data_IF_339448339893
#
_entry.id   IF_339448339893
#
_cell.length_a   1.000
_cell.length_b   1.000
_cell.length_c   1.000
_cell.angle_alpha   90.00
_cell.angle_beta   90.00
_cell.angle_gamma   90.00
#
_symmetry.space_group_name_H-M   'P 1'
#
loop_
_entity.id
_entity.type
_entity.pdbx_description
1 polymer ?
#
# COMPACT_ATOMS: atom_id res chain seq x y z
N UNK A 1 52.83 -0.85 -25.16
CA UNK A 1 52.36 -2.00 -24.58
C UNK A 1 50.86 -2.09 -24.05
N UNK A 2 49.96 -2.86 -25.20
CA UNK A 2 48.60 -2.92 -25.38
C UNK A 2 47.80 -3.89 -24.15
N UNK A 3 47.35 -3.32 -23.00
CA UNK A 3 46.92 -4.03 -21.84
C UNK A 3 45.17 -3.91 -22.54
N UNK A 4 44.91 -5.00 -23.27
CA UNK A 4 42.97 -5.18 -23.77
C UNK A 4 42.80 -5.97 -22.80
N UNK A 5 42.33 -5.36 -21.82
CA UNK A 5 40.67 -5.92 -20.75
C UNK A 5 39.68 -6.03 -20.99
N UNK A 6 39.33 -7.92 -21.55
CA UNK A 6 38.41 -7.81 -21.99
C UNK A 6 37.55 -8.10 -20.96
N UNK A 7 36.36 -6.73 -21.15
CA UNK A 7 35.23 -7.17 -20.21
C UNK A 7 34.52 -8.63 -20.41
N UNK A 8 34.35 -9.42 -19.46
CA UNK A 8 33.63 -10.40 -19.43
C UNK A 8 32.01 -9.98 -19.29
N UNK A 9 31.38 -10.54 -20.59
CA UNK A 9 30.00 -10.30 -20.16
C UNK A 9 29.24 -11.23 -18.99
N UNK A 10 28.88 -10.33 -18.21
CA UNK A 10 28.55 -11.46 -16.90
C UNK A 10 27.16 -11.78 -17.90
N UNK A 11 27.09 -13.54 -17.71
CA UNK A 11 26.29 -14.19 -18.31
C UNK A 11 24.61 -13.46 -17.15
N UNK A 12 23.70 -13.45 -17.90
CA UNK A 12 22.31 -12.96 -17.15
C UNK A 12 22.30 -14.38 -16.38
N UNK A 13 22.72 -14.74 -14.96
CA UNK A 13 21.73 -15.65 -14.20
C UNK A 13 20.10 -15.71 -14.47
N UNK A 14 19.99 -16.26 -14.99
CA UNK A 14 18.16 -17.04 -14.73
C UNK A 14 18.15 -16.43 -13.01
N UNK A 15 17.45 -15.15 -13.13
CA UNK A 15 16.93 -14.56 -12.07
C UNK A 15 15.97 -15.69 -10.91
N UNK A 16 16.18 -16.39 -9.98
CA UNK A 16 15.31 -16.91 -9.53
C UNK A 16 13.95 -16.08 -9.20
N UNK A 17 12.82 -16.71 -9.70
CA UNK A 17 11.34 -16.12 -9.97
C UNK A 17 10.61 -16.60 -8.41
N UNK A 18 9.44 -16.11 -8.21
CA UNK A 18 8.65 -16.94 -7.03
C UNK A 18 8.14 -17.72 -7.90
N UNK A 19 8.12 -19.18 -7.51
CA UNK A 19 7.32 -20.18 -8.45
C UNK A 19 5.87 -20.36 -7.89
N UNK A 20 5.13 -20.32 -8.90
CA UNK A 20 3.78 -21.12 -8.23
C UNK A 20 3.67 -21.87 -7.64
N UNK A 21 2.61 -22.14 -6.61
CA UNK A 21 2.13 -23.29 -6.01
C UNK A 21 1.90 -24.43 -7.04
N UNK A 22 2.14 -26.43 -6.27
CA UNK A 22 2.10 -27.37 -7.14
C UNK A 22 0.51 -26.94 -7.93
N UNK A 23 -0.26 -27.56 -8.73
CA UNK A 23 -1.06 -27.49 -9.87
C UNK A 23 -2.31 -27.71 -8.68
N UNK A 24 -3.29 -26.76 -9.28
CA UNK A 24 -4.92 -27.06 -8.29
C UNK A 24 -5.62 -28.40 -9.02
N UNK A 25 -6.12 -28.85 -8.28
CA UNK A 25 -7.12 -30.19 -8.87
C UNK A 25 -7.96 -29.53 -9.61
N UNK A 26 -8.96 -30.46 -9.91
CA UNK A 26 -10.59 -30.06 -10.94
C UNK A 26 -10.98 -29.79 -10.19
N UNK A 27 -10.87 -31.01 -8.87
CA UNK A 27 -12.50 -30.02 -7.69
C UNK A 27 -11.94 -28.86 -6.79
N UNK A 28 -10.60 -28.79 -6.72
CA UNK A 28 -10.23 -27.63 -5.86
C UNK A 28 -10.44 -26.31 -7.48
N UNK A 29 -10.37 -26.02 -8.38
CA UNK A 29 -10.58 -25.43 -8.74
C UNK A 29 -12.48 -25.14 -9.57
N UNK A 30 -13.30 -25.95 -9.09
CA UNK A 30 -14.20 -26.39 -8.63
C UNK A 30 -15.33 -25.51 -7.63
N UNK A 31 -14.36 -25.74 -6.76
CA UNK A 31 -14.76 -25.74 -5.51
C UNK A 31 -14.57 -23.90 -5.33
N UNK A 32 -13.76 -23.28 -5.68
CA UNK A 32 -12.80 -22.21 -5.79
C UNK A 32 -13.59 -21.09 -6.14
N UNK A 33 -14.02 -21.84 -7.78
CA UNK A 33 -14.47 -21.18 -8.63
C UNK A 33 -16.26 -20.89 -8.19
N UNK A 34 -16.96 -21.78 -7.57
CA UNK A 34 -18.60 -21.98 -6.89
C UNK A 34 -18.43 -20.99 -5.96
N UNK A 35 -17.29 -20.29 -5.27
CA UNK A 35 -17.25 -19.58 -4.28
C UNK A 35 -17.15 -17.90 -5.01
N UNK A 36 -16.77 -17.41 -6.33
CA UNK A 36 -16.81 -16.41 -6.75
C UNK A 36 -18.09 -15.32 -6.53
N UNK A 37 -19.34 -15.92 -6.47
CA UNK A 37 -20.47 -14.81 -6.56
C UNK A 37 -20.98 -14.59 -5.27
N UNK A 38 -20.08 -15.57 -3.91
CA UNK A 38 -20.76 -15.18 -2.58
C UNK A 38 -19.23 -14.08 -2.42
N UNK A 39 -17.80 -14.31 -2.75
CA UNK A 39 -17.08 -13.60 -2.24
C UNK A 39 -17.39 -11.93 -3.07
N UNK A 40 -18.11 -12.06 -3.87
CA UNK A 40 -18.38 -10.43 -4.75
C UNK A 40 -19.38 -10.01 -4.08
N UNK A 41 -20.55 -10.96 -3.48
CA UNK A 41 -21.63 -10.07 -2.68
C UNK A 41 -21.01 -9.59 -1.46
N UNK A 42 -19.72 -10.72 -0.38
CA UNK A 42 -19.38 -9.99 0.35
C UNK A 42 -18.80 -8.91 -0.09
N UNK A 43 -17.86 -8.62 -1.20
CA UNK A 43 -17.55 -7.45 -1.36
C UNK A 43 -18.52 -5.48 -1.76
N UNK A 44 -19.28 -6.25 -2.07
CA UNK A 44 -20.71 -5.24 -2.25
C UNK A 44 -21.20 -5.16 -0.90
N UNK A 45 -21.63 -5.88 -0.06
CA UNK A 45 -21.94 -6.05 1.61
C UNK A 45 -20.79 -4.67 2.61
N UNK A 46 -19.48 -4.67 2.03
CA UNK A 46 -18.78 -3.95 2.49
C UNK A 46 -18.99 -2.14 2.11
N UNK A 47 -19.94 -2.21 1.34
CA UNK A 47 -20.52 -0.96 1.07
C UNK A 47 -21.04 -0.80 1.94
N UNK A 48 -21.59 1.00 2.60
CA UNK A 48 -22.50 1.31 3.52
C UNK A 48 -22.65 2.89 3.52
N UNK A 49 -23.72 3.53 3.65
CA UNK A 49 -24.45 4.59 3.65
C UNK A 49 -23.62 5.64 4.58
N UNK A 50 -22.99 6.59 4.83
CA UNK A 50 -22.41 7.54 5.12
C UNK A 50 -23.20 8.27 5.85
N UNK A 51 -23.29 9.06 7.34
CA UNK A 51 -24.15 9.93 7.28
C UNK A 51 -23.62 11.50 7.24
N UNK A 52 -22.00 11.43 6.58
CA UNK A 52 -21.59 13.01 6.60
C UNK A 52 -21.46 12.83 5.00
N UNK A 53 -21.85 11.62 4.01
CA UNK A 53 -21.79 11.25 2.87
C UNK A 53 -22.78 10.79 2.15
N UNK A 54 -24.04 11.13 2.18
CA UNK A 54 -25.25 10.12 1.89
C UNK A 54 -25.32 10.04 0.98
N UNK A 55 -24.83 10.58 0.11
CA UNK A 55 -25.05 10.38 -1.78
C UNK A 55 -24.53 9.23 -2.72
N UNK A 56 -23.99 8.98 -2.06
CA UNK A 56 -23.72 7.14 -2.31
C UNK A 56 -22.91 6.09 -1.11
N UNK A 57 -22.47 4.90 -1.41
CA UNK A 57 -22.45 4.01 -0.15
C UNK A 57 -20.82 4.30 -0.55
N UNK A 58 -20.02 3.92 0.50
CA UNK A 58 -18.40 3.31 0.01
C UNK A 58 -17.92 2.76 0.71
N UNK A 59 -16.84 2.38 0.46
CA UNK A 59 -16.11 1.00 0.95
C UNK A 59 -15.16 1.01 2.03
N UNK A 60 -16.02 0.29 3.07
CA UNK A 60 -15.25 0.06 4.19
C UNK A 60 -13.68 -1.12 4.33
N UNK A 61 -13.09 -0.98 4.77
CA UNK A 61 -11.78 -2.08 4.61
C UNK A 61 -12.55 -3.10 5.15
N UNK A 62 -13.88 -4.03 5.82
CA UNK A 62 -13.97 -5.18 6.28
C UNK A 62 -14.96 -4.80 7.10
N UNK A 63 -15.67 -5.78 7.60
CA UNK A 63 -16.80 -5.67 8.73
C UNK A 63 -16.42 -5.38 10.09
N UNK A 64 -15.40 -5.43 10.30
CA UNK A 64 -14.74 -5.06 11.48
C UNK A 64 -14.04 -3.97 11.42
N UNK A 65 -14.33 -2.95 10.34
CA UNK A 65 -13.72 -1.73 10.31
C UNK A 65 -14.83 -0.18 10.39
N UNK A 66 -15.38 0.15 11.09
CA UNK A 66 -16.17 1.14 10.87
C UNK A 66 -16.03 2.48 10.37
N UNK A 67 -15.62 2.57 8.93
CA UNK A 67 -14.62 3.65 8.26
C UNK A 67 -14.20 3.61 6.98
N UNK A 68 -13.93 3.87 6.02
CA UNK A 68 -12.97 4.44 5.25
C UNK A 68 -11.58 5.07 5.58
N UNK A 69 -10.38 4.25 5.31
CA UNK A 69 -9.57 4.98 5.60
C UNK A 69 -8.80 5.38 4.08
N UNK A 70 -7.95 6.29 4.39
CA UNK A 70 -7.36 6.96 2.93
C UNK A 70 -6.06 5.88 2.44
N UNK A 71 -5.36 4.98 3.71
CA UNK A 71 -4.75 4.17 3.61
C UNK A 71 -5.23 2.69 2.35
N UNK A 72 -6.22 2.67 2.46
CA UNK A 72 -7.35 1.80 1.91
C UNK A 72 -7.64 2.07 0.75
N UNK A 73 -7.32 3.30 0.40
CA UNK A 73 -8.21 4.28 -1.34
C UNK A 73 -7.79 3.17 -2.11
N UNK A 74 -6.75 2.83 -2.05
CA UNK A 74 -6.22 1.72 -3.69
C UNK A 74 -7.41 0.69 -4.00
N UNK A 75 -7.94 0.04 -2.54
CA UNK A 75 -9.07 -0.93 -3.11
C UNK A 75 -10.00 -0.17 -3.64
N UNK A 76 -10.34 0.53 -4.30
CA UNK A 76 -11.34 1.61 -4.71
C UNK A 76 -10.86 1.12 -6.19
N UNK A 77 -9.79 0.83 -7.08
CA UNK A 77 -9.60 0.94 -8.07
C UNK A 77 -9.89 -0.61 -8.72
N UNK A 78 -10.18 -1.28 -8.01
CA UNK A 78 -10.25 -3.02 -7.65
C UNK A 78 -12.00 -3.11 -7.95
N UNK A 79 -12.49 -2.39 -6.58
CA UNK A 79 -13.83 -2.14 -6.80
C UNK A 79 -14.73 -1.95 -7.91
N UNK A 80 -13.78 -0.34 -8.40
CA UNK A 80 -14.58 -0.24 -9.65
C UNK A 80 -15.34 -0.45 -10.91
N UNK A 81 -14.40 -2.23 -11.29
CA UNK A 81 -15.30 -3.19 -12.05
C UNK A 81 -16.44 -3.69 -11.20
N UNK A 82 -16.92 -3.36 -10.03
CA UNK A 82 -18.32 -3.73 -9.61
C UNK A 82 -19.19 -2.67 -9.22
N UNK A 83 -18.80 -1.45 -8.37
CA UNK A 83 -19.17 -0.60 -7.90
C UNK A 83 -18.26 0.71 -8.16
N UNK A 84 -18.28 1.41 -10.01
CA UNK A 84 -18.28 2.60 -10.23
C UNK A 84 -18.44 4.00 -9.25
N UNK A 85 -19.36 3.93 -9.69
CA UNK A 85 -19.99 5.30 -8.63
C UNK A 85 -19.56 5.31 -7.13
N UNK A 86 -19.42 4.01 -6.37
CA UNK A 86 -18.99 3.94 -4.87
C UNK A 86 -17.20 3.87 -4.60
N UNK A 87 -16.33 4.08 -5.88
CA UNK A 87 -15.43 3.81 -5.70
C UNK A 87 -14.64 5.43 -6.21
N UNK A 88 -15.79 6.22 -6.76
CA UNK A 88 -15.64 7.19 -7.49
C UNK A 88 -15.82 7.86 -5.56
N UNK A 89 -17.35 7.75 -5.57
CA UNK A 89 -17.90 8.32 -4.00
C UNK A 89 -16.82 8.44 -3.01
N UNK A 90 -15.45 7.14 -2.46
CA UNK A 90 -14.50 7.47 -2.18
C UNK A 90 -14.20 8.71 -2.19
N UNK A 91 -13.14 8.67 -3.41
CA UNK A 91 -12.31 9.81 -4.16
C UNK A 91 -13.31 11.33 -3.62
N UNK A 92 -14.30 11.05 -3.98
CA UNK A 92 -14.85 12.62 -4.00
C UNK A 92 -15.25 12.80 -2.22
N UNK A 93 -15.20 12.13 -1.59
CA UNK A 93 -15.07 12.20 0.29
C UNK A 93 -14.60 12.35 0.28
N UNK A 94 -12.92 12.28 0.20
CA UNK A 94 -11.60 12.59 0.36
C UNK A 94 -11.63 14.03 0.36
N UNK A 95 -12.07 14.37 -1.06
CA UNK A 95 -11.42 15.46 -1.92
C UNK A 95 -12.73 16.90 -0.67
N UNK A 96 -13.98 16.00 -0.41
CA UNK A 96 -14.73 16.98 0.14
C UNK A 96 -14.08 17.39 1.53
N UNK A 97 -13.84 16.56 2.35
CA UNK A 97 -13.47 16.35 3.57
C UNK A 97 -12.40 16.83 3.70
N UNK A 98 -11.34 17.34 2.69
CA UNK A 98 -10.07 17.50 3.12
C UNK A 98 -9.82 19.00 3.47
N UNK A 99 -9.15 19.28 4.63
CA UNK A 99 -8.99 19.74 5.47
C UNK A 99 -8.05 21.59 5.25
N UNK A 100 -8.56 22.67 5.56
CA UNK A 100 -8.17 24.33 4.75
C UNK A 100 -6.88 24.07 4.69
N UNK A 101 -6.19 24.01 5.03
CA UNK A 101 -4.42 23.89 5.26
C UNK A 101 -4.04 22.51 4.20
N UNK A 102 -5.00 22.14 3.57
CA UNK A 102 -4.34 20.52 2.56
C UNK A 102 -4.58 19.14 3.33
N UNK A 103 -4.41 19.29 4.51
CA UNK A 103 -4.41 17.81 4.97
C UNK A 103 -5.70 16.57 4.31
N UNK A 104 -5.44 16.31 3.88
CA UNK A 104 -6.75 14.90 3.45
C UNK A 104 -7.42 14.21 5.30
N UNK A 105 -8.07 13.81 5.63
CA UNK A 105 -8.64 13.27 6.54
C UNK A 105 -7.67 11.39 6.53
N UNK A 106 -7.22 11.14 7.69
CA UNK A 106 -6.88 9.65 7.46
C UNK A 106 -8.35 8.83 7.37
N UNK A 107 -9.20 8.91 7.90
CA UNK A 107 -10.55 8.46 8.25
C UNK A 107 -11.38 9.07 7.91
N UNK A 108 -12.56 8.81 7.41
CA UNK A 108 -14.17 8.92 8.05
C UNK A 108 -14.88 8.10 8.14
N UNK A 109 -15.03 7.62 9.37
CA UNK A 109 -16.00 6.58 10.28
C UNK A 109 -17.17 7.17 9.92
N UNK A 110 -17.72 5.84 9.99
CA UNK A 110 -19.10 5.76 9.64
C UNK A 110 -20.38 5.88 11.11
N UNK A 111 -19.40 5.56 11.90
CA UNK A 111 -20.65 5.29 13.35
C UNK A 111 -20.04 6.65 14.33
N UNK A 112 -19.80 7.81 13.79
CA UNK A 112 -18.97 8.73 14.65
C UNK A 112 -20.26 9.64 15.60
N UNK A 113 -21.55 9.12 15.88
CA UNK A 113 -22.40 9.53 16.45
C UNK A 113 -22.56 8.64 17.34
N UNK A 114 -21.97 7.30 17.50
CA UNK A 114 -22.70 6.39 18.36
C UNK A 114 -21.77 6.48 19.86
N UNK A 115 -22.61 6.82 20.68
CA UNK A 115 -21.62 7.39 22.24
C UNK A 115 -21.05 6.00 22.49
N UNK A 116 -19.43 5.99 22.75
CA UNK A 116 -19.18 4.87 23.08
C UNK A 116 -17.89 4.40 22.10
N UNK A 117 -18.45 4.58 20.76
CA UNK A 117 -17.72 4.66 19.62
C UNK A 117 -15.96 5.14 19.92
N UNK A 118 -15.04 4.10 19.04
CA UNK A 118 -13.73 4.70 19.45
C UNK A 118 -13.60 6.82 18.47
N UNK A 119 -14.40 6.49 17.25
CA UNK A 119 -14.49 7.74 17.07
C UNK A 119 -15.39 8.66 17.37
N UNK A 120 -16.65 8.28 18.15
CA UNK A 120 -17.23 9.54 19.01
C UNK A 120 -17.14 11.11 18.85
N UNK A 121 -17.73 11.43 18.40
CA UNK A 121 -17.46 13.15 17.72
C UNK A 121 -16.75 13.56 16.81
N UNK A 122 -16.27 12.78 15.88
CA UNK A 122 -15.41 12.75 14.47
C UNK A 122 -16.07 12.06 13.76
N UNK A 123 -16.11 12.88 12.80
CA UNK A 123 -16.97 13.12 11.21
C UNK A 123 -15.51 13.09 10.18
N UNK A 124 -14.70 13.09 10.82
CA UNK A 124 -13.50 13.23 9.76
C UNK A 124 -12.25 12.83 10.71
N UNK A 125 -11.02 12.37 10.32
CA UNK A 125 -10.28 12.40 11.55
C UNK A 125 -8.90 12.93 11.11
N UNK A 126 -8.05 13.65 11.24
CA UNK A 126 -6.87 14.55 11.44
C UNK A 126 -5.40 13.99 12.19
N UNK A 127 -5.52 12.47 12.94
CA UNK A 127 -4.71 12.41 13.89
C UNK A 127 -3.47 12.25 13.77
N UNK A 128 -2.94 11.44 12.64
CA UNK A 128 -1.97 11.22 11.85
C UNK A 128 -2.42 11.28 10.07
N UNK A 129 -1.44 10.66 9.31
CA UNK A 129 -1.57 11.13 7.55
C UNK A 129 -1.96 9.73 7.07
N UNK A 130 -1.63 8.66 7.69
CA UNK A 130 -1.68 6.86 7.24
C UNK A 130 -1.76 7.14 5.91
N UNK A 131 -1.06 7.40 4.87
CA UNK A 131 -0.62 7.56 3.01
C UNK A 131 0.43 6.55 2.53
N UNK A 132 -0.15 6.00 1.58
CA UNK A 132 0.64 5.03 1.13
C UNK A 132 0.66 4.95 -0.41
N UNK A 133 -0.19 4.83 -1.16
CA UNK A 133 -0.65 4.88 -2.31
C UNK A 133 -1.53 6.53 -2.57
N UNK A 134 0.05 7.24 -3.16
CA UNK A 134 -0.79 8.95 -2.73
C UNK A 134 -2.45 9.03 -3.51
N UNK A 135 -3.20 9.83 -2.87
CA UNK A 135 -4.39 10.24 -2.94
C UNK A 135 -4.53 10.54 -4.68
N UNK A 136 -3.57 11.74 -4.95
CA UNK A 136 -3.43 12.12 -6.58
C UNK A 136 -3.58 10.93 -7.59
N UNK A 137 -2.64 9.88 -7.44
CA UNK A 137 -2.37 8.87 -8.27
C UNK A 137 -3.77 7.80 -8.41
N UNK A 138 -4.27 7.58 -6.91
CA UNK A 138 -5.21 6.38 -6.72
C UNK A 138 -6.57 7.58 -7.52
N UNK A 139 -7.07 8.72 -7.25
CA UNK A 139 -8.28 9.51 -7.77
C UNK A 139 -7.98 9.43 -8.88
N UNK A 140 -6.76 9.73 -9.63
CA UNK A 140 -6.95 10.20 -11.02
C UNK A 140 -6.83 8.96 -11.67
N UNK A 141 -5.93 7.55 -11.17
CA UNK A 141 -6.32 6.25 -11.83
C UNK A 141 -8.18 5.78 -11.89
N UNK A 142 -8.10 5.61 -10.34
CA UNK A 142 -10.20 5.86 -10.37
C UNK A 142 -10.70 6.30 -11.33
N UNK A 143 -10.59 7.86 -11.40
CA UNK A 143 -11.24 8.81 -12.26
C UNK A 143 -11.31 8.39 -13.83
N UNK A 144 -9.88 7.75 -14.48
CA UNK A 144 -9.88 7.38 -15.73
C UNK A 144 -10.64 6.09 -16.06
N UNK A 145 -10.37 4.74 -14.88
CA UNK A 145 -11.23 3.82 -14.90
C UNK A 145 -12.91 4.06 -15.32
N UNK A 146 -13.53 4.80 -14.41
CA UNK A 146 -14.44 5.29 -14.20
C UNK A 146 -15.41 6.25 -15.07
N UNK A 147 -14.65 6.57 -16.19
CA UNK A 147 -14.98 7.90 -17.02
C UNK A 147 -15.12 8.98 -16.65
N UNK A 148 -14.41 9.61 -15.23
CA UNK A 148 -14.41 11.15 -14.91
C UNK A 148 -14.31 12.27 -15.87
N UNK A 149 -15.31 13.05 -15.94
CA UNK A 149 -15.25 14.62 -16.75
C UNK A 149 -13.84 15.35 -15.97
N UNK A 150 -13.10 16.09 -17.45
CA UNK A 150 -11.98 16.78 -17.12
C UNK A 150 -12.16 17.74 -15.88
N UNK A 151 -13.19 17.97 -14.89
CA UNK A 151 -13.32 18.93 -13.98
C UNK A 151 -12.91 18.04 -12.65
N UNK A 152 -13.20 16.88 -12.93
CA UNK A 152 -12.44 15.81 -11.17
C UNK A 152 -11.53 15.72 -11.64
N UNK A 153 -11.00 15.87 -13.03
CA UNK A 153 -9.04 15.54 -12.68
C UNK A 153 -8.79 17.04 -12.45
N UNK A 154 -9.00 18.01 -12.17
CA UNK A 154 -9.12 19.64 -11.90
C UNK A 154 -9.00 19.40 -10.34
N UNK A 155 -10.28 18.77 -9.82
CA UNK A 155 -10.14 19.08 -8.49
C UNK A 155 -9.22 17.94 -7.50
N UNK A 156 -8.88 17.06 -8.46
CA UNK A 156 -7.83 15.82 -7.50
C UNK A 156 -6.79 17.02 -7.78
N UNK A 157 -6.57 17.50 -8.86
CA UNK A 157 -4.99 18.42 -9.07
C UNK A 157 -5.25 19.54 -7.67
N UNK A 158 -6.02 19.79 -7.49
CA UNK A 158 -6.18 20.73 -6.39
C UNK A 158 -5.92 20.50 -5.05
N UNK A 159 -6.69 19.56 -4.97
CA UNK A 159 -6.74 19.29 -3.22
C UNK A 159 -5.26 18.52 -3.48
N UNK A 160 -4.78 17.64 -4.34
CA UNK A 160 -3.29 16.99 -4.11
C UNK A 160 -2.28 17.76 -4.16
N UNK A 161 -2.07 18.96 -5.01
CA UNK A 161 -1.14 20.16 -4.54
C UNK A 161 -1.71 20.64 -3.14
N UNK A 162 -2.16 20.79 -2.71
CA UNK A 162 -2.77 21.18 -1.40
C UNK A 162 -2.29 20.59 -0.36
N UNK A 163 -2.49 19.17 -0.32
CA UNK A 163 -1.67 17.86 0.29
C UNK A 163 -0.28 18.36 0.29
N UNK A 164 0.63 17.86 -0.96
CA UNK A 164 2.02 18.15 -1.12
C UNK A 164 2.14 19.60 -0.64
N UNK A 165 2.03 21.01 -0.43
CA UNK A 165 2.07 21.47 0.20
C UNK A 165 2.57 21.69 1.71
N UNK A 166 1.00 20.95 2.28
CA UNK A 166 0.71 20.26 3.72
C UNK A 166 2.04 19.88 4.29
N UNK A 167 2.62 18.58 3.37
CA UNK A 167 3.64 17.96 3.61
C UNK A 167 4.81 18.50 3.45
N UNK A 168 4.99 19.27 2.82
CA UNK A 168 6.28 20.11 2.67
C UNK A 168 6.34 21.16 4.06
N UNK A 169 5.50 21.65 4.62
CA UNK A 169 5.20 22.46 5.57
C UNK A 169 5.07 22.12 6.86
N UNK A 170 4.45 21.06 7.04
CA UNK A 170 4.41 20.45 8.62
C UNK A 170 5.14 18.69 8.61
N UNK A 171 5.85 18.21 7.51
CA UNK A 171 6.53 16.75 7.60
C UNK A 171 7.52 17.00 6.97
N UNK A 172 8.05 18.00 6.54
CA UNK A 172 9.83 17.40 5.89
C UNK A 172 10.64 18.14 6.62
N UNK A 173 11.39 17.35 6.80
CA UNK A 173 12.88 17.75 7.36
C UNK A 173 13.82 18.61 6.83
N UNK A 174 13.89 19.97 7.29
CA UNK A 174 14.71 21.24 6.43
C UNK A 174 15.68 20.54 5.56
N UNK A 175 16.81 19.94 5.88
CA UNK A 175 17.66 19.23 5.38
C UNK A 175 17.77 18.52 3.78
N UNK A 176 16.98 17.71 4.42
CA UNK A 176 16.63 16.55 3.38
C UNK A 176 15.85 16.74 2.74
N UNK A 177 14.53 17.36 3.22
CA UNK A 177 13.32 17.62 1.95
C UNK A 177 12.41 16.37 2.22
N UNK A 178 12.87 15.37 2.94
CA UNK A 178 12.36 14.32 3.42
C UNK A 178 11.08 14.69 4.51
N UNK A 179 9.86 13.91 4.11
CA UNK A 179 8.60 13.46 5.47
C UNK A 179 9.39 12.34 6.39
N UNK A 180 8.82 13.04 7.84
CA UNK A 180 9.11 12.04 9.15
C UNK A 180 7.73 11.67 9.54
N UNK A 181 8.02 10.68 10.01
CA UNK A 181 6.91 9.79 10.87
C UNK A 181 6.80 9.91 12.39
N UNK A 182 5.93 10.60 12.82
CA UNK A 182 5.72 11.41 14.14
C UNK A 182 4.82 10.26 14.87
N UNK A 183 4.12 9.22 14.39
CA UNK A 183 3.49 8.24 14.82
C UNK A 183 3.17 6.65 13.90
N UNK A 184 3.10 6.00 15.22
CA UNK A 184 2.92 4.35 14.28
C UNK A 184 2.14 4.52 13.08
N UNK A 185 0.68 5.20 13.32
CA UNK A 185 -0.36 4.87 12.02
C UNK A 185 -0.07 5.68 10.69
N UNK A 186 0.65 6.85 10.91
CA UNK A 186 1.57 7.42 9.96
C UNK A 186 1.66 6.61 8.56
N UNK A 187 2.11 5.31 8.71
CA UNK A 187 2.60 4.31 8.03
C UNK A 187 1.41 3.15 7.73
N UNK A 188 0.71 3.29 8.55
CA UNK A 188 -0.39 2.24 8.65
C UNK A 188 0.21 0.97 8.75
N UNK A 189 1.39 0.52 9.77
CA UNK A 189 2.17 -0.23 9.94
C UNK A 189 1.64 -0.77 11.54
N UNK A 190 0.65 -1.09 11.43
CA UNK A 190 0.12 -1.25 13.27
C UNK A 190 1.06 -2.24 13.91
N UNK A 191 1.59 -1.76 15.12
CA UNK A 191 2.48 -2.98 16.04
C UNK A 191 3.31 -3.93 15.03
N UNK A 192 4.05 -2.93 14.30
CA UNK A 192 5.36 -3.51 13.83
C UNK A 192 6.30 -2.95 14.40
N UNK A 193 7.27 -3.70 14.91
CA UNK A 193 8.94 -3.49 15.41
C UNK A 193 9.11 -2.25 14.87
N UNK A 194 9.37 -2.23 13.51
CA UNK A 194 9.34 -0.86 13.27
C UNK A 194 8.98 1.07 13.43
N UNK A 195 8.11 0.50 14.32
CA UNK A 195 7.09 2.01 14.73
C UNK A 195 7.08 1.96 16.11
N UNK A 196 7.30 0.52 16.44
CA UNK A 196 6.68 0.54 18.10
C UNK A 196 7.85 0.52 19.04
N UNK A 197 9.17 0.21 18.19
CA UNK A 197 10.23 0.55 19.42
C UNK A 197 10.87 2.03 19.42
N UNK A 198 11.25 2.02 20.57
CA UNK A 198 11.16 3.57 20.95
C UNK A 198 10.35 4.46 21.46
N UNK A 199 9.46 3.75 21.81
CA UNK A 199 8.03 4.68 22.16
C UNK A 199 7.66 5.56 21.37
N UNK A 200 7.74 5.17 20.06
CA UNK A 200 6.71 6.40 19.09
C UNK A 200 5.28 5.94 19.81
N UNK A 201 4.58 6.89 20.00
CA UNK A 201 2.92 6.77 20.09
C UNK A 201 2.15 6.21 18.65
N UNK A 202 0.99 6.07 19.27
CA UNK A 202 -0.04 5.14 17.94
C UNK A 202 -0.65 6.34 17.37
N UNK A 203 -0.99 7.91 17.75
CA UNK A 203 -1.21 8.79 16.99
C UNK A 203 -0.13 10.24 17.47
N UNK A 204 -0.82 10.87 16.68
CA UNK A 204 0.40 12.01 16.86
C UNK A 204 -0.39 12.56 18.29
N UNK A 205 0.67 13.64 19.13
CA UNK A 205 0.26 14.16 20.25
C UNK A 205 -0.87 15.13 20.17
N UNK A 206 -1.77 15.19 21.17
CA UNK A 206 -3.47 16.02 20.47
C UNK A 206 -4.28 15.80 19.54
N UNK A 207 -3.81 14.19 18.87
CA UNK A 207 -4.87 13.96 17.69
C UNK A 207 -4.52 15.11 16.59
N UNK A 208 -3.74 15.55 16.42
CA UNK A 208 -3.33 16.21 15.22
C UNK A 208 -2.07 15.73 14.67
N UNK A 209 -2.30 15.68 13.25
CA UNK A 209 -1.11 15.37 12.52
C UNK A 209 -0.08 16.30 12.42
N UNK A 210 0.04 17.44 12.61
CA UNK A 210 1.23 18.51 13.06
C UNK A 210 2.06 18.33 14.11
N UNK A 211 1.65 17.82 14.82
CA UNK A 211 2.19 17.81 16.33
C UNK A 211 3.54 16.30 16.15
N UNK A 212 4.57 16.52 16.10
CA UNK A 212 5.60 15.93 16.23
C UNK A 212 5.63 15.45 17.86
N UNK A 213 5.62 14.33 18.26
CA UNK A 213 6.36 13.72 19.83
C UNK A 213 7.56 14.10 19.67
N UNK A 214 7.89 14.85 21.39
CA UNK A 214 9.22 15.10 22.35
C UNK A 214 10.24 13.71 22.75
N UNK A 215 10.67 12.84 21.25
CA UNK A 215 11.56 11.90 21.55
C UNK A 215 12.83 12.30 20.83
N UNK A 216 14.03 11.79 21.50
CA UNK A 216 14.92 11.66 20.83
C UNK A 216 15.69 11.27 19.87
N UNK A 217 15.04 10.53 18.99
CA UNK A 217 14.97 10.06 17.70
C UNK A 217 14.29 10.91 16.89
N UNK A 218 13.12 11.79 17.01
CA UNK A 218 12.75 12.54 16.09
C UNK A 218 13.72 13.65 15.24
N UNK A 219 13.15 14.24 14.38
CA UNK A 219 12.45 13.54 13.46
C UNK A 219 12.89 11.97 12.83
N UNK A 220 11.91 10.87 12.38
CA UNK A 220 12.57 10.15 11.47
C UNK A 220 12.19 10.21 10.60
N UNK A 221 13.11 9.93 9.54
CA UNK A 221 12.77 10.25 8.23
C UNK A 221 12.39 8.81 7.81
N UNK A 222 10.97 8.89 7.14
CA UNK A 222 10.34 7.45 6.61
C UNK A 222 10.63 7.17 5.27
N UNK A 223 10.58 5.99 5.12
CA UNK A 223 10.73 5.61 3.49
C UNK A 223 9.68 5.41 2.67
N UNK A 224 8.09 4.96 3.62
CA UNK A 224 7.14 4.80 2.97
C UNK A 224 6.31 6.10 2.45
N UNK A 225 6.59 7.73 3.45
CA UNK A 225 5.91 8.73 3.40
C UNK A 225 6.67 9.31 1.96
N UNK A 226 8.29 8.95 2.32
CA UNK A 226 9.26 9.70 1.04
C UNK A 226 8.62 9.23 0.04
N UNK A 227 8.36 7.71 -0.47
CA UNK A 227 7.86 6.81 -1.44
C UNK A 227 6.89 7.95 -1.71
N UNK A 228 5.56 7.70 -1.10
CA UNK A 228 4.11 8.69 -1.39
C UNK A 228 4.54 10.00 -1.60
N UNK A 229 5.23 10.84 -1.03
CA UNK A 229 5.66 12.18 -1.48
C UNK A 229 6.05 12.14 -3.03
N UNK A 230 7.15 11.47 -3.26
CA UNK A 230 7.27 11.24 -4.74
C UNK A 230 6.23 11.06 -5.45
N UNK A 231 5.40 9.36 -5.27
CA UNK A 231 4.61 8.92 -6.05
C UNK A 231 3.63 10.08 -6.67
N UNK A 232 3.02 10.71 -5.60
CA UNK A 232 2.18 12.07 -5.39
C UNK A 232 2.88 13.45 -6.24
N UNK A 233 3.67 13.66 -6.17
CA UNK A 233 4.48 14.71 -7.31
C UNK A 233 4.22 14.50 -8.76
N UNK A 234 4.59 12.78 -8.69
CA UNK A 234 4.48 11.90 -10.26
C UNK A 234 3.09 12.19 -11.08
N UNK A 235 2.06 11.86 -9.98
CA UNK A 235 1.19 11.83 -10.47
C UNK A 235 -0.03 13.66 -10.31
N UNK A 236 0.58 14.48 -9.52
CA UNK A 236 0.56 15.93 -10.02
C UNK A 236 1.28 16.67 -11.36
N UNK A 237 2.31 15.67 -11.94
CA UNK A 237 2.91 15.49 -12.98
C UNK A 237 1.76 15.67 -14.21
N UNK A 238 1.58 14.20 -14.20
CA UNK A 238 0.54 13.64 -15.10
C UNK A 238 -1.04 14.52 -15.21
N UNK A 239 -1.18 14.62 -13.81
CA UNK A 239 -2.43 15.74 -13.47
C UNK A 239 -2.13 17.05 -14.57
N UNK A 240 -1.56 18.05 -14.69
CA UNK A 240 -0.77 18.48 -14.85
C UNK A 240 -1.16 19.10 -16.48
N UNK A 241 -0.08 17.77 -17.13
CA UNK A 241 -0.35 17.34 -18.18
C UNK A 241 -1.65 17.33 -18.90
N UNK A 242 -2.54 16.46 -18.20
CA UNK A 242 -3.88 16.26 -18.81
C UNK A 242 -4.59 17.41 -19.08
N UNK A 243 -4.26 18.57 -17.65
CA UNK A 243 -4.89 19.81 -18.08
C UNK A 243 -4.44 20.80 -18.77
N UNK A 244 -3.54 20.75 -19.43
CA UNK A 244 -2.94 21.91 -20.42
C UNK A 244 -1.25 22.48 -19.59
N UNK A 245 -1.54 22.29 -18.50
CA UNK A 245 -0.28 23.13 -17.44
C UNK A 245 1.13 22.77 -17.19
N UNK A 246 1.77 22.80 -18.34
CA UNK A 246 3.17 21.69 -19.07
C UNK A 246 3.85 22.49 -18.18
N UNK A 247 3.71 23.90 -17.45
CA UNK A 247 5.24 24.29 -16.95
C UNK A 247 4.60 23.73 -15.32
N UNK A 248 3.56 23.68 -14.89
CA UNK A 248 3.85 23.21 -13.62
C UNK A 248 3.63 22.15 -13.53
N UNK A 249 3.68 20.98 -14.61
CA UNK A 249 4.20 19.41 -14.83
C UNK A 249 5.69 19.44 -14.71
N UNK A 250 6.75 20.58 -15.42
CA UNK A 250 7.73 20.21 -15.52
C UNK A 250 8.50 20.79 -13.99
N UNK A 251 7.37 21.64 -13.22
CA UNK A 251 7.44 21.85 -11.69
C UNK A 251 7.96 20.86 -10.83
N UNK A 252 6.85 20.40 -10.75
CA UNK A 252 6.16 18.77 -10.23
C UNK A 252 7.07 17.55 -10.73
N UNK A 253 7.41 17.48 -11.77
CA UNK A 253 8.74 16.28 -12.29
C UNK A 253 10.06 17.07 -11.42
N UNK A 254 10.68 18.22 -11.56
CA UNK A 254 11.53 18.62 -10.43
C UNK A 254 11.52 18.03 -9.45
N UNK A 255 10.42 18.61 -8.40
CA UNK A 255 10.14 18.30 -7.07
C UNK A 255 9.76 17.28 -6.81
N UNK A 256 9.68 15.83 -7.82
CA UNK A 256 9.69 14.61 -8.12
C UNK A 256 11.41 14.05 -7.46
N UNK A 257 11.89 14.56 -9.14
CA UNK A 257 13.36 14.10 -9.17
C UNK A 257 14.22 14.48 -7.71
N UNK A 258 14.20 15.91 -7.26
CA UNK A 258 14.78 15.95 -5.70
C UNK A 258 14.53 15.04 -4.69
N UNK A 259 13.06 14.25 -4.55
CA UNK A 259 12.90 13.59 -3.66
C UNK A 259 13.47 12.05 -3.74
N UNK A 260 13.56 12.15 -4.82
CA UNK A 260 14.06 10.47 -5.35
C UNK A 260 15.83 10.50 -4.99
N UNK A 261 16.40 11.94 -5.13
CA UNK A 261 17.63 12.11 -5.31
C UNK A 261 18.08 11.82 -3.80
N UNK A 262 17.06 12.35 -2.95
CA UNK A 262 17.06 12.97 -1.22
C UNK A 262 17.07 10.89 -1.03
N UNK A 263 15.56 10.78 -1.11
CA UNK A 263 15.58 9.16 -0.68
C UNK A 263 16.78 8.13 -0.84
N UNK A 264 17.47 8.61 -1.88
CA UNK A 264 18.86 7.48 -2.02
C UNK A 264 19.75 7.92 -1.27
N UNK A 265 20.50 9.50 -1.26
CA UNK A 265 20.74 9.81 -0.45
C UNK A 265 20.84 9.52 0.95
N UNK A 266 19.95 9.75 1.86
CA UNK A 266 19.16 9.60 2.92
C UNK A 266 18.77 8.31 3.59
N UNK A 267 18.52 7.51 2.85
CA UNK A 267 17.53 6.25 3.67
C UNK A 267 18.13 4.86 2.93
N UNK A 268 18.81 5.41 2.01
CA UNK A 268 19.43 3.91 1.45
C UNK A 268 20.72 3.16 2.10
N UNK A 269 21.50 2.49 2.65
CA UNK A 269 22.25 1.63 3.51
C UNK A 269 22.98 1.09 2.00
N UNK A 270 24.32 1.08 1.60
CA UNK A 270 25.42 0.55 1.34
C UNK A 270 25.51 -0.48 1.29
N UNK A 271 25.65 -0.89 2.31
CA UNK A 271 26.33 -2.18 2.93
C UNK A 271 25.06 -3.40 2.66
N UNK A 272 23.85 -3.18 3.57
CA UNK A 272 22.36 -3.81 3.35
C UNK A 272 21.93 -4.04 1.72
N UNK A 273 22.13 -3.00 0.86
CA UNK A 273 21.62 -2.53 -0.34
C UNK A 273 20.30 -2.34 0.04
N UNK A 274 19.70 -1.81 0.87
CA UNK A 274 18.23 -1.90 1.36
C UNK A 274 18.15 -0.55 2.09
N UNK A 275 16.46 0.08 1.92
CA UNK A 275 16.24 1.13 2.06
C UNK A 275 15.81 1.23 3.84
N UNK A 276 16.33 1.97 4.83
CA UNK A 276 15.97 1.83 5.99
C UNK A 276 15.28 3.62 6.21
N UNK A 277 14.02 3.83 7.22
CA UNK A 277 14.47 4.75 8.26
C UNK A 277 15.05 5.38 8.78
N UNK A 278 15.44 6.85 9.00
CA UNK A 278 16.88 7.43 9.70
C UNK A 278 16.08 8.45 11.04
N UNK A 279 16.54 7.88 11.92
CA UNK A 279 15.94 8.85 13.36
C UNK A 279 17.34 9.65 13.12
N UNK A 280 17.38 10.92 14.35
CA UNK A 280 18.73 11.46 14.07
C UNK A 280 19.78 11.00 15.08
N UNK A 281 19.82 9.48 15.38
CA UNK A 281 20.62 8.61 15.62
C UNK A 281 21.17 7.75 14.80
N UNK A 282 21.03 7.85 13.67
CA UNK A 282 21.16 6.77 12.94
C UNK A 282 20.17 5.79 11.97
N UNK A 283 20.21 5.02 10.97
CA UNK A 283 19.25 4.22 10.49
C UNK A 283 18.59 3.15 11.70
N UNK A 284 17.55 3.16 11.53
CA UNK A 284 16.44 1.72 11.88
C UNK A 284 16.66 0.85 11.19
N UNK A 285 17.35 0.28 11.62
CA UNK A 285 17.73 -1.64 10.69
C UNK A 285 16.62 -2.49 10.76
N UNK A 286 15.28 -2.27 10.32
CA UNK A 286 14.42 -3.36 10.47
C UNK A 286 13.88 -3.26 9.32
N UNK A 287 14.18 -4.76 8.46
CA UNK A 287 13.76 -5.13 7.14
C UNK A 287 12.54 -5.69 7.15
N UNK A 288 11.34 -4.42 6.73
CA UNK A 288 9.93 -5.20 6.96
C UNK A 288 9.72 -4.31 5.30
N UNK A 289 8.11 -4.54 5.04
CA UNK A 289 7.61 -4.38 3.52
C UNK A 289 7.90 -3.29 2.89
N UNK A 290 8.16 -2.23 3.91
CA UNK A 290 7.81 -0.62 3.61
C UNK A 290 8.66 -0.55 2.75
N UNK A 291 10.15 -1.28 2.11
CA UNK A 291 10.48 -1.64 0.73
C UNK A 291 9.70 -1.27 -0.38
N UNK A 292 8.65 -2.00 -0.24
CA UNK A 292 7.60 -2.40 -1.33
C UNK A 292 6.98 -1.01 -2.02
N UNK A 293 6.68 -0.14 -0.89
CA UNK A 293 6.04 1.51 -0.66
C UNK A 293 6.80 2.12 -1.93
N UNK A 294 8.37 1.71 -2.20
CA UNK A 294 9.28 2.93 -3.38
C UNK A 294 8.95 2.07 -4.37
N UNK A 295 8.41 0.29 -4.33
CA UNK A 295 8.13 -0.16 -5.62
C UNK A 295 7.00 0.38 -6.07
N UNK A 296 5.50 0.23 -5.21
CA UNK A 296 4.56 0.89 -5.21
C UNK A 296 4.46 2.63 -6.11
N UNK A 297 5.30 3.24 -5.48
CA UNK A 297 5.20 4.59 -5.84
C UNK A 297 6.17 4.42 -7.05
N UNK A 298 7.03 3.50 -7.41
CA UNK A 298 8.10 3.84 -8.88
C UNK A 298 9.48 4.43 -8.79
N UNK A 299 9.54 4.33 -7.26
CA UNK A 299 10.87 5.57 -7.30
C UNK A 299 12.19 4.93 -7.29
N UNK A 300 11.86 3.78 -7.67
CA UNK A 300 13.55 3.05 -8.62
C UNK A 300 13.40 2.97 -9.42
N UNK A 301 14.87 2.79 -10.40
CA UNK A 301 14.68 2.71 -11.65
C UNK A 301 14.91 0.86 -11.77
N UNK A 302 14.85 0.55 -12.82
CA UNK A 302 14.48 -0.59 -12.88
C UNK A 302 15.87 -1.60 -12.35
N UNK A 303 17.55 -0.86 -12.72
CA UNK A 303 18.39 -1.96 -11.88
C UNK A 303 18.47 -1.48 -10.53
N UNK A 304 17.77 -0.17 -10.53
CA UNK A 304 17.65 -0.53 -8.41
C UNK A 304 16.53 -1.13 -7.70
N UNK A 305 15.50 -1.32 -8.58
CA UNK A 305 14.64 -2.43 -8.16
C UNK A 305 15.19 -3.56 -8.31
N UNK A 306 15.60 -3.87 -9.54
CA UNK A 306 16.15 -5.73 -9.98
C UNK A 306 17.06 -6.07 -8.37
N UNK A 307 17.79 -4.91 -8.18
CA UNK A 307 19.16 -5.26 -7.11
C UNK A 307 18.19 -5.16 -5.90
N UNK A 308 17.41 -4.95 -4.95
CA UNK A 308 16.86 -4.67 -3.93
C UNK A 308 15.66 -6.62 -4.13
N UNK A 309 14.92 -6.75 -5.07
CA UNK A 309 14.01 -7.46 -5.56
C UNK A 309 14.90 -9.12 -5.63
N UNK A 310 16.22 -9.48 -6.30
CA UNK A 310 16.63 -10.19 -5.75
C UNK A 310 17.15 -10.76 -5.17
N UNK A 311 17.75 -9.69 -4.13
CA UNK A 311 18.50 -10.50 -2.83
C UNK A 311 17.60 -10.48 -1.43
N UNK A 312 16.35 -9.86 -1.75
CA UNK A 312 15.36 -9.59 -0.83
C UNK A 312 13.88 -10.60 -1.36
N UNK A 313 13.72 -10.62 -2.33
CA UNK A 313 12.06 -11.14 -2.86
C UNK A 313 12.52 -12.79 -4.02
N UNK A 314 13.56 -13.51 -3.92
CA UNK A 314 14.05 -14.34 -4.86
C UNK A 314 14.31 -15.43 -4.12
N UNK A 315 14.57 -15.59 -3.18
CA UNK A 315 15.24 -16.70 -2.32
C UNK A 315 14.29 -17.73 -1.67
N UNK A 316 14.04 -18.87 -1.91
CA UNK A 316 12.71 -19.26 -1.16
C UNK A 316 13.37 -19.63 0.16
N UNK A 317 12.06 -19.23 0.62
CA UNK A 317 12.36 -19.47 2.43
C UNK A 317 13.32 -18.65 3.07
N UNK A 318 13.56 -17.15 2.45
CA UNK A 318 14.15 -16.54 2.74
C UNK A 318 13.67 -14.89 3.08
N UNK A 319 14.01 -14.44 3.71
CA UNK A 319 13.53 -12.95 3.72
C UNK A 319 12.41 -12.60 3.49
N UNK A 320 11.54 -12.05 1.98
CA UNK A 320 10.34 -11.54 1.62
C UNK A 320 9.57 -12.87 1.15
N UNK A 321 10.14 -14.31 0.89
CA UNK A 321 9.27 -14.97 0.14
C UNK A 321 9.81 -16.50 1.07
N UNK A 322 8.86 -16.39 1.99
CA UNK A 322 8.48 -17.49 2.67
C UNK A 322 7.12 -18.27 1.57
N UNK A 323 6.58 -19.56 1.96
CA UNK A 323 5.68 -20.35 1.24
C UNK A 323 4.92 -19.29 0.95
N UNK A 324 4.17 -18.52 1.77
CA UNK A 324 3.42 -17.47 1.61
C UNK A 324 3.88 -16.00 1.62
N UNK A 325 4.09 -15.43 0.61
CA UNK A 325 5.00 -14.25 0.56
C UNK A 325 4.67 -12.89 0.99
N UNK A 326 5.72 -11.87 1.07
CA UNK A 326 5.25 -10.84 1.10
C UNK A 326 4.81 -10.56 3.10
N UNK A 327 6.19 -11.27 4.19
CA UNK A 327 5.26 -11.30 5.27
C UNK A 327 5.60 -9.72 5.85
N UNK A 328 5.19 -9.01 6.41
CA UNK A 328 5.44 -7.39 6.92
C UNK A 328 6.51 -7.49 7.29
N UNK A 329 7.43 -8.28 7.88
CA UNK A 329 8.76 -8.41 8.26
C UNK A 329 9.77 -9.64 7.63
N UNK A 330 10.64 -9.43 7.16
CA UNK A 330 11.54 -10.16 6.93
C UNK A 330 11.39 -11.61 7.32
N UNK A 331 11.40 -12.79 6.97
CA UNK A 331 11.55 -13.81 8.22
C UNK A 331 13.14 -13.85 8.99
N UNK A 332 14.22 -13.43 7.93
CA UNK A 332 15.71 -13.49 8.26
C UNK A 332 15.68 -11.93 9.30
N UNK A 333 14.90 -11.10 9.46
CA UNK A 333 14.87 -10.06 10.15
C UNK A 333 14.65 -10.45 12.19
N UNK A 334 15.96 -10.03 12.94
CA UNK A 334 15.89 -10.44 14.25
C UNK A 334 14.35 -10.20 14.59
N UNK A 335 13.70 -9.06 14.43
CA UNK A 335 12.38 -8.88 14.85
C UNK A 335 11.22 -9.43 14.25
N UNK A 336 11.42 -10.70 13.48
CA UNK A 336 10.24 -11.00 13.08
C UNK A 336 9.87 -11.63 14.25
N UNK A 337 8.34 -11.70 13.71
CA UNK A 337 7.24 -12.08 14.73
C UNK A 337 5.89 -12.76 14.06
N UNK A 338 5.64 -13.29 13.94
CA UNK A 338 4.09 -14.12 13.27
C UNK A 338 3.17 -14.45 14.06
N UNK A 339 1.95 -15.08 14.08
CA UNK A 339 0.73 -15.22 14.54
C UNK A 339 0.18 -14.57 15.15
N UNK A 340 0.76 -13.16 15.49
CA UNK A 340 -0.27 -12.09 16.41
C UNK A 340 -1.42 -11.14 15.10
N UNK A 341 -2.74 -11.55 15.63
CA UNK A 341 -3.67 -10.67 15.07
C UNK A 341 -3.12 -8.99 14.76
N UNK A 342 -3.63 -8.47 13.92
CA UNK A 342 -3.30 -6.91 13.46
C UNK A 342 -1.96 -6.32 13.90
N UNK A 343 -0.94 -7.31 13.44
CA UNK A 343 0.62 -7.53 14.11
C UNK A 343 1.29 -7.48 12.34
N UNK A 344 2.09 -5.84 12.27
CA UNK A 344 2.88 -5.74 10.83
C UNK A 344 4.09 -6.57 11.40
N UNK A 345 4.10 -7.39 12.41
CA UNK A 345 5.46 -8.15 12.69
C UNK A 345 5.96 -9.13 12.38
N UNK A 346 5.37 -9.48 11.01
CA UNK A 346 5.63 -10.89 10.32
C UNK A 346 4.71 -12.09 9.73
N UNK A 347 3.28 -11.35 10.17
CA UNK A 347 2.41 -12.14 8.92
C UNK A 347 2.04 -11.72 7.51
N UNK A 348 1.83 -12.40 6.81
CA UNK A 348 1.27 -12.47 5.11
C UNK A 348 0.37 -11.37 5.20
N UNK A 349 0.30 -10.07 4.57
CA UNK A 349 -0.92 -9.05 4.47
C UNK A 349 -1.40 -8.93 3.38
N UNK A 350 -3.20 -9.03 3.45
CA UNK A 350 -3.56 -9.18 2.48
C UNK A 350 -3.17 -7.97 1.64
N UNK A 351 -3.31 -6.74 2.01
CA UNK A 351 -2.89 -5.75 1.83
C UNK A 351 -2.28 -5.24 1.10
N UNK A 352 -0.82 -5.58 1.66
CA UNK A 352 0.58 -5.31 0.79
C UNK A 352 0.39 -6.23 0.08
N UNK A 353 0.05 -7.70 -0.70
CA UNK A 353 -0.25 -8.80 -1.54
C UNK A 353 -1.06 -8.03 -2.47
N UNK A 354 -1.90 -7.16 -2.43
CA UNK A 354 -2.85 -6.18 -3.08
C UNK A 354 -2.37 -4.85 -4.07
N UNK A 355 -1.37 -4.18 -3.12
CA UNK A 355 -0.71 -3.44 -3.73
C UNK A 355 0.10 -3.85 -4.24
N UNK A 356 1.29 -5.25 -4.27
CA UNK A 356 2.26 -6.15 -5.25
C UNK A 356 0.89 -6.15 -6.59
N UNK A 357 0.16 -6.21 -6.95
CA UNK A 357 -0.40 -6.66 -8.09
C UNK A 357 0.05 -5.07 -9.07
N UNK A 358 0.08 -3.69 -8.17
CA UNK A 358 0.02 -3.08 -9.06
C UNK A 358 2.31 -2.91 -9.41
N UNK A 359 2.89 -2.71 -8.21
CA UNK A 359 4.18 -2.65 -8.88
C UNK A 359 5.27 -3.97 -9.70
N UNK A 360 4.44 -5.11 -9.19
CA UNK A 360 5.06 -6.30 -10.03
C UNK A 360 4.58 -6.30 -11.65
N UNK A 361 3.63 -5.88 -12.08
CA UNK A 361 3.10 -5.34 -13.13
C UNK A 361 3.95 -4.09 -13.67
N UNK A 362 4.17 -3.24 -13.11
CA UNK A 362 5.27 -2.33 -13.72
C UNK A 362 6.72 -2.53 -14.02
N UNK A 363 7.44 -3.32 -13.10
CA UNK A 363 8.74 -3.87 -12.60
C UNK A 363 8.40 -5.27 -13.82
N UNK A 364 8.06 -5.55 -14.40
CA UNK A 364 8.05 -6.79 -15.35
C UNK A 364 7.96 -7.93 -14.92
N UNK A 365 7.17 -8.06 -13.70
CA UNK A 365 7.28 -9.05 -12.88
C UNK A 365 5.92 -9.82 -12.99
N UNK A 366 5.59 -9.99 -13.82
CA UNK A 366 4.51 -10.76 -14.61
C UNK A 366 4.01 -12.32 -13.88
N UNK A 367 5.14 -13.04 -13.88
CA UNK A 367 5.40 -14.44 -13.28
C UNK A 367 4.95 -14.53 -11.94
N UNK A 368 5.20 -13.38 -11.21
CA UNK A 368 5.56 -13.53 -9.88
C UNK A 368 4.40 -13.01 -9.27
N UNK A 369 3.96 -12.01 -10.11
CA UNK A 369 2.28 -11.59 -9.51
C UNK A 369 1.45 -12.81 -9.89
N UNK A 370 1.47 -13.45 -10.94
CA UNK A 370 0.24 -14.94 -11.18
C UNK A 370 0.66 -15.65 -9.89
N UNK A 371 2.11 -16.00 -9.85
CA UNK A 371 2.39 -17.17 -8.44
C UNK A 371 2.21 -16.22 -7.10
N UNK A 372 1.95 -15.33 -6.91
CA UNK A 372 1.70 -14.49 -5.36
C UNK A 372 0.19 -14.92 -5.69
N UNK A 373 -0.59 -14.55 -6.50
CA UNK A 373 -2.43 -14.56 -6.92
C UNK A 373 -2.66 -15.99 -6.25
N UNK A 374 -1.68 -17.25 -7.18
CA UNK A 374 -1.82 -18.33 -6.77
C UNK A 374 -1.64 -18.97 -5.54
N UNK A 375 -0.90 -18.60 -4.74
CA UNK A 375 -0.63 -18.79 -3.42
C UNK A 375 -1.95 -18.61 -2.47
N UNK A 376 -2.25 -16.86 -2.46
CA UNK A 376 -3.27 -16.57 -2.08
C UNK A 376 -4.78 -17.44 -2.11
N UNK A 377 -4.50 -18.05 -3.71
CA UNK A 377 -5.98 -19.10 -3.99
C UNK A 377 -5.53 -20.71 -2.93
N UNK A 378 -4.48 -20.94 -2.98
CA UNK A 378 -4.37 -22.23 -2.57
C UNK A 378 -3.89 -22.06 -0.96
N UNK A 379 -3.82 -21.07 -0.43
CA UNK A 379 -4.34 -20.90 1.10
C UNK A 379 -6.17 -20.81 1.35
N UNK A 380 -6.92 -20.03 0.77
CA UNK A 380 -8.08 -20.80 0.49
C UNK A 380 -8.44 -21.78 -0.30
N UNK A 381 -7.84 -22.75 -0.83
CA UNK A 381 -7.99 -24.53 -0.74
C UNK A 381 -7.71 -25.43 0.14
N UNK A 382 -6.55 -24.86 1.19
CA UNK A 382 -5.92 -25.46 2.29
C UNK A 382 -7.04 -25.19 3.37
N UNK A 383 -7.34 -23.68 3.75
CA UNK A 383 -8.38 -22.87 4.58
C UNK A 383 -9.97 -22.98 4.04
N UNK A 384 -10.52 -24.11 4.08
CA UNK A 384 -12.02 -23.57 3.70
C UNK A 384 -12.78 -23.04 4.61
N UNK A 385 -11.86 -23.26 6.06
CA UNK A 385 -13.23 -22.72 6.72
C UNK A 385 -12.59 -20.65 6.81
N UNK A 386 -11.74 -20.12 6.37
CA UNK A 386 -11.65 -19.07 5.70
C UNK A 386 -12.40 -18.43 5.35
N UNK A 387 -12.68 -17.25 6.72
CA UNK A 387 -13.93 -15.95 6.40
C UNK A 387 -13.06 -14.80 5.46
N UNK A 388 -12.05 -15.03 4.99
CA UNK A 388 -11.43 -13.50 4.60
C UNK A 388 -10.78 -12.76 5.02
N UNK A 389 -9.99 -13.42 6.26
CA UNK A 389 -9.29 -12.47 7.30
C UNK A 389 -8.06 -11.02 6.23
N UNK A 390 -8.03 -10.75 7.49
CA UNK A 390 -6.61 -9.93 7.00
C UNK A 390 -5.31 -10.38 6.69
N UNK A 391 -4.99 -11.49 7.23
CA UNK A 391 -3.77 -11.93 7.55
C UNK A 391 -3.52 -13.28 7.27
N UNK A 392 -2.19 -13.62 6.71
CA UNK A 392 -2.06 -15.01 6.86
C UNK A 392 -0.76 -15.07 7.71
N UNK A 393 -0.55 -16.51 8.22
CA UNK A 393 0.71 -17.36 8.63
C UNK A 393 1.75 -17.31 7.13
N UNK A 394 2.96 -16.74 7.54
CA UNK A 394 3.78 -17.13 6.24
C UNK A 394 4.07 -18.29 6.07
N UNK A 395 3.91 -19.50 6.63
CA UNK A 395 4.54 -20.34 6.64
C UNK A 395 3.92 -21.72 5.75
N UNK A 396 2.45 -21.48 6.98
CA UNK A 396 1.22 -22.23 6.64
C UNK A 396 -0.07 -21.95 5.60
N UNK A 397 0.01 -20.58 5.64
CA UNK A 397 -1.14 -19.88 4.82
C UNK A 397 -2.06 -20.23 5.82
N UNK A 398 -2.21 -20.43 6.81
CA UNK A 398 -3.42 -20.46 8.18
C UNK A 398 -3.94 -19.08 8.05
N UNK A 399 -5.64 -18.81 8.04
CA UNK A 399 -5.62 -17.31 8.16
C UNK A 399 -5.80 -17.12 9.85
N UNK A 400 -5.20 -15.77 10.09
CA UNK A 400 -4.90 -15.23 11.58
C UNK A 400 -5.91 -14.23 12.07
N UNK A 401 -6.09 -14.32 13.17
CA UNK A 401 -7.28 -13.67 13.95
C UNK A 401 -9.25 -14.17 13.44
N UNK A 402 -10.29 -13.32 14.05
CA UNK A 402 -11.28 -13.80 13.57
C UNK A 402 -11.89 -12.79 12.99
N UNK A 403 -10.84 -11.77 12.12
CA UNK A 403 -11.60 -10.55 11.09
C UNK A 403 -12.94 -11.27 9.69
N UNK A 404 -13.51 -10.75 9.33
CA UNK A 404 -14.47 -11.41 8.87
C UNK A 404 -14.35 -10.28 7.47
N UNK A 405 -14.21 -10.65 6.11
CA UNK A 405 -14.87 -9.94 4.99
C UNK A 405 -14.03 -8.71 4.79
N UNK A 406 -12.01 -9.35 4.79
CA UNK A 406 -12.14 -7.98 4.95
C UNK A 406 -11.58 -7.49 3.35
N UNK A 407 -11.70 -6.70 2.75
CA UNK A 407 -11.89 -6.01 1.81
C UNK A 407 -10.48 -6.35 0.69
N UNK A 408 -9.17 -5.82 1.05
CA UNK A 408 -8.46 -6.48 0.27
C UNK A 408 -8.30 -7.93 -0.05
N UNK A 409 -8.79 -9.28 1.38
CA UNK A 409 -8.87 -10.43 0.98
C UNK A 409 -9.63 -10.55 -0.24
N UNK A 410 -10.76 -10.32 -0.15
CA UNK A 410 -11.72 -10.11 -1.52
C UNK A 410 -11.19 -10.15 -2.61
N UNK A 411 -10.69 -8.82 -2.46
CA UNK A 411 -10.35 -8.33 -3.89
C UNK A 411 -9.43 -9.13 -4.52
N UNK A 412 -8.46 -9.70 -3.17
CA UNK A 412 -7.05 -10.78 -4.30
C UNK A 412 -7.64 -11.77 -4.40
N UNK A 413 -8.78 -12.31 -3.75
CA UNK A 413 -9.78 -13.78 -4.17
C UNK A 413 -10.21 -13.26 -5.76
N UNK A 414 -10.94 -12.45 -5.99
CA UNK A 414 -11.56 -11.95 -7.26
C UNK A 414 -10.50 -11.83 -8.21
N UNK A 415 -9.58 -11.20 -8.00
CA UNK A 415 -7.88 -10.81 -8.87
C UNK A 415 -7.65 -12.47 -9.54
N UNK A 416 -7.34 -13.40 -7.92
CA UNK A 416 -7.06 -14.47 -8.85
C UNK A 416 -8.21 -15.41 -9.31
N UNK A 417 -9.13 -15.10 -9.20
CA UNK A 417 -10.07 -15.90 -10.23
C UNK A 417 -10.39 -15.42 -11.25
N UNK A 418 -9.45 -14.22 -12.16
CA UNK A 418 -9.65 -13.92 -12.76
C UNK A 418 -8.81 -14.97 -13.85
N UNK A 419 -7.71 -15.49 -13.45
CA UNK A 419 -6.52 -16.42 -14.01
C UNK A 419 -7.13 -17.16 -14.93
N UNK A 420 -6.75 -17.49 -16.01
CA UNK A 420 -7.03 -18.84 -17.20
C UNK A 420 -7.11 -20.36 -15.88
N UNK A 421 -6.82 -20.35 -15.35
CA UNK A 421 -7.61 -21.97 -14.87
C UNK A 421 -8.58 -21.66 -14.20
N UNK A 422 -8.77 -21.01 -13.66
CA UNK A 422 -10.01 -20.70 -13.26
C UNK A 422 -11.15 -20.06 -13.84
N UNK A 423 -11.15 -19.43 -15.22
CA UNK A 423 -11.86 -18.94 -16.19
C UNK A 423 -12.70 -20.16 -17.15
N UNK A 424 -11.83 -20.85 -17.45
CA UNK A 424 -11.97 -21.83 -18.70
C UNK A 424 -12.90 -22.71 -18.50
N UNK A 425 -13.73 -22.62 -17.22
CA UNK A 425 -15.69 -23.53 -17.70
C UNK A 425 -16.31 -22.44 -17.40
N UNK A 426 -16.24 -20.94 -17.74
CA UNK A 426 -17.22 -20.15 -17.49
C UNK A 426 -17.80 -20.30 -19.13
N UNK A 427 -18.96 -20.26 -19.03
CA UNK A 427 -19.39 -19.54 -20.63
C UNK A 427 -19.43 -18.08 -20.79
N UNK A 428 -18.46 -17.78 -21.89
CA UNK A 428 -18.59 -16.50 -22.25
C UNK A 428 -19.84 -15.90 -22.25
#
# INVERSE_FOLDING_TARGET
>A
MNTNRRKKGRKKKDVETMTAPEPFSPAAVKQLTARVPEVQRALLDNLDAFPQYPETPLLKAGDQYEGIWLEHNQDNFFLADYAPESAWGSQDAFLRFQREDGLFPFALPLNYRKEGNFFYGYDRCFWHVQTVWPFARCAMEIARKTGRPEEDFARIYRGAAAYDSWFVHHRCEAESGLPAMYCEYDTGHDNSPRVTDGGIPHSCPGDDANNMPDLPEMPILSVDLSAALYGGRIALAELADLLGKNAEAAEWRAKAEMTRLAIRRYLYDEEDEFYYDRATTGFRKYRTEHVTRLFLNRVLTQEEFDRVYERYFCTPGREFLPPYPLPSVSIDDPSFRHGIRNSWGGNTQALTSLRALFWMGYYHRGTDREALLLRWMKAFEEHPESTFQQELDPFTGAPIGDGVNYTPTLLLFLEAAKLPQFTSGRPV
#
